data_IF_272734562196
#
_entry.id   IF_272734562196
#
_cell.length_a   1.000
_cell.length_b   1.000
_cell.length_c   1.000
_cell.angle_alpha   90.00
_cell.angle_beta   90.00
_cell.angle_gamma   90.00
#
_symmetry.space_group_name_H-M   'P 1'
#
loop_
_entity.id
_entity.type
_entity.pdbx_description
1 polymer ?
#
# COMPACT_ATOMS: atom_id res chain seq x y z
N UNK A 1 -13.38 -30.92 29.89
CA UNK A 1 -13.89 -30.35 29.02
C UNK A 1 -14.27 -29.01 29.00
N UNK A 2 -13.87 -28.64 29.99
CA UNK A 2 -13.63 -26.92 30.08
C UNK A 2 -12.46 -26.06 28.53
N UNK A 3 -11.45 -27.19 28.35
CA UNK A 3 -10.11 -26.27 27.69
C UNK A 3 -11.46 -26.85 26.17
N UNK A 4 -11.90 -27.57 26.04
CA UNK A 4 -12.25 -27.95 24.92
C UNK A 4 -13.23 -26.85 24.20
N UNK A 5 -14.24 -26.59 25.36
CA UNK A 5 -15.26 -25.22 25.02
C UNK A 5 -14.26 -23.93 25.06
N UNK A 6 -13.10 -23.49 25.58
CA UNK A 6 -12.28 -22.46 25.37
C UNK A 6 -11.47 -22.40 24.28
N UNK A 7 -10.87 -23.66 23.89
CA UNK A 7 -10.50 -23.58 22.24
C UNK A 7 -11.37 -23.48 20.86
N UNK A 8 -12.47 -23.97 21.30
CA UNK A 8 -13.28 -23.28 20.32
C UNK A 8 -13.89 -22.21 19.85
N UNK A 9 -13.79 -21.56 21.50
CA UNK A 9 -14.41 -20.34 21.04
C UNK A 9 -13.21 -19.44 21.08
N UNK A 10 -12.37 -19.47 20.94
CA UNK A 10 -10.84 -18.71 20.35
C UNK A 10 -10.97 -18.78 19.01
N UNK A 11 -11.22 -20.23 18.36
CA UNK A 11 -11.10 -19.96 17.17
C UNK A 11 -12.57 -19.91 16.50
N UNK A 12 -14.12 -19.31 16.81
CA UNK A 12 -14.38 -18.72 16.52
C UNK A 12 -14.71 -17.13 16.48
N UNK A 13 -13.65 -17.15 17.37
CA UNK A 13 -13.22 -15.26 17.24
C UNK A 13 -12.61 -15.35 16.14
N UNK A 14 -11.71 -16.15 16.29
CA UNK A 14 -10.37 -16.02 15.00
C UNK A 14 -11.08 -15.74 13.51
N UNK A 15 -11.84 -16.42 13.22
CA UNK A 15 -12.81 -16.82 12.64
C UNK A 15 -13.82 -15.57 12.01
N UNK A 16 -14.38 -15.17 13.17
CA UNK A 16 -15.25 -13.83 12.82
C UNK A 16 -14.52 -13.01 12.77
N UNK A 17 -13.28 -12.59 13.17
CA UNK A 17 -12.24 -11.65 12.91
C UNK A 17 -11.79 -11.58 11.42
N UNK A 18 -11.57 -12.69 10.90
CA UNK A 18 -10.98 -12.85 9.57
C UNK A 18 -12.29 -12.60 8.52
N UNK A 19 -13.07 -13.10 8.79
CA UNK A 19 -15.14 -12.89 8.55
C UNK A 19 -14.97 -11.18 8.07
N UNK A 20 -14.87 -10.84 9.43
CA UNK A 20 -14.96 -9.40 9.18
C UNK A 20 -14.28 -8.31 8.68
N UNK A 21 -13.06 -8.43 8.26
CA UNK A 21 -11.78 -8.51 7.63
C UNK A 21 -11.99 -7.95 5.83
N UNK A 22 -11.80 -9.27 5.77
CA UNK A 22 -12.42 -9.73 4.25
C UNK A 22 -13.94 -9.05 4.03
N UNK A 23 -15.08 -8.85 4.63
CA UNK A 23 -16.04 -8.03 4.31
C UNK A 23 -15.84 -6.52 3.98
N UNK A 24 -15.05 -6.04 5.39
CA UNK A 24 -14.73 -4.42 5.10
C UNK A 24 -13.29 -4.30 3.94
N UNK A 25 -12.77 -5.09 3.49
CA UNK A 25 -12.15 -5.20 1.95
C UNK A 25 -12.49 -5.18 1.09
N UNK A 26 -14.05 -6.03 1.17
CA UNK A 26 -14.51 -6.43 -0.27
C UNK A 26 -15.58 -5.05 -0.26
N UNK A 27 -15.88 -4.62 0.68
CA UNK A 27 -16.66 -2.98 1.05
C UNK A 27 -15.76 -2.01 0.02
N UNK A 28 -14.78 -2.05 0.65
CA UNK A 28 -13.47 -0.36 0.32
C UNK A 28 -13.15 -1.04 -1.06
N UNK A 29 -13.28 -2.52 -1.68
CA UNK A 29 -13.24 -2.21 -2.97
C UNK A 29 -14.10 -1.94 -3.80
N UNK A 30 -15.53 -2.20 -3.36
CA UNK A 30 -16.43 -1.80 -4.13
C UNK A 30 -16.73 0.18 -4.44
N UNK A 31 -16.07 0.83 -3.61
CA UNK A 31 -15.89 1.93 -3.14
C UNK A 31 -14.38 2.76 -4.51
N UNK A 32 -14.21 1.96 -5.05
CA UNK A 32 -12.67 2.01 -5.90
C UNK A 32 -11.42 2.83 -4.64
N UNK A 33 -11.68 2.25 -3.27
CA UNK A 33 -10.37 2.74 -2.72
C UNK A 33 -9.56 2.43 -2.05
N UNK A 34 -8.03 2.39 -2.24
CA UNK A 34 -7.20 1.43 -1.50
C UNK A 34 -6.55 1.91 -0.32
N UNK A 35 -6.16 1.75 0.40
CA UNK A 35 -5.08 2.23 1.33
C UNK A 35 -4.09 1.39 1.82
N UNK A 36 -2.85 2.14 1.80
CA UNK A 36 -1.53 1.95 2.35
C UNK A 36 -1.14 2.58 3.45
N UNK A 37 -0.98 1.27 4.70
CA UNK A 37 -0.66 1.85 5.77
C UNK A 37 0.24 1.14 6.17
N UNK A 38 1.28 1.93 7.23
CA UNK A 38 2.74 1.10 7.63
C UNK A 38 3.79 0.54 6.75
N UNK A 39 4.28 -0.09 7.37
CA UNK A 39 6.10 -0.70 6.44
C UNK A 39 5.44 -1.11 4.87
N UNK A 40 6.32 -0.82 4.19
CA UNK A 40 5.75 -1.25 2.82
C UNK A 40 7.15 -2.62 2.57
N UNK A 41 6.16 -3.65 2.63
CA UNK A 41 6.74 -5.13 2.34
C UNK A 41 6.34 -5.58 1.01
N UNK A 42 7.07 -6.60 0.67
CA UNK A 42 6.40 -7.79 -0.69
C UNK A 42 4.98 -8.04 -0.71
N UNK A 43 4.47 -8.31 0.63
CA UNK A 43 3.18 -8.86 0.73
C UNK A 43 2.37 -7.69 0.36
N UNK A 44 2.80 -6.49 1.17
CA UNK A 44 2.02 -4.97 0.48
C UNK A 44 1.84 -4.63 -0.53
N UNK A 45 2.93 -4.97 -1.44
CA UNK A 45 3.10 -5.10 -2.69
C UNK A 45 2.34 -6.01 -3.65
N UNK A 46 2.36 -7.28 -3.09
CA UNK A 46 1.22 -8.43 -3.73
C UNK A 46 -0.27 -8.19 -3.59
N UNK A 47 -0.62 -7.77 -2.29
CA UNK A 47 -2.12 -7.29 -1.89
C UNK A 47 -2.07 -5.75 -2.80
N UNK A 48 -1.99 -5.34 -2.74
CA UNK A 48 -1.90 -3.95 -3.49
C UNK A 48 -1.94 -4.44 -4.97
N UNK A 49 -1.21 -4.84 -5.69
CA UNK A 49 -1.39 -5.31 -7.24
C UNK A 49 -2.31 -5.90 -7.55
N UNK A 50 -2.72 -6.85 -6.55
CA UNK A 50 -4.54 -7.75 -6.53
C UNK A 50 -5.28 -6.99 -6.65
N UNK A 51 -5.11 -6.24 -5.74
CA UNK A 51 -6.35 -4.80 -5.51
C UNK A 51 -6.90 -3.64 -6.84
N UNK A 52 -5.62 -3.55 -7.34
CA UNK A 52 -5.27 -2.96 -8.93
C UNK A 52 -5.55 -3.29 -9.51
N UNK A 53 -5.64 -4.84 -9.96
CA UNK A 53 -5.70 -5.43 -11.16
C UNK A 53 -7.27 -5.55 -11.02
N UNK A 54 -7.72 -6.00 -9.83
CA UNK A 54 -8.91 -6.66 -9.54
C UNK A 54 -10.27 -4.80 -10.04
N UNK A 55 -10.14 -3.51 -9.06
CA UNK A 55 -10.47 -2.49 -9.79
C UNK A 55 -10.46 -2.17 -11.28
N UNK A 56 -9.56 -2.57 -11.92
CA UNK A 56 -9.19 -2.33 -13.31
C UNK A 56 -10.80 -3.29 -14.03
N UNK A 57 -10.36 -4.21 -13.87
CA UNK A 57 -11.37 -5.43 -14.08
C UNK A 57 -12.94 -4.86 -13.75
N UNK A 58 -13.33 -4.27 -12.85
CA UNK A 58 -14.71 -3.87 -12.40
C UNK A 58 -15.15 -2.62 -12.75
N UNK A 59 -14.22 -1.85 -13.43
CA UNK A 59 -14.60 -0.74 -14.41
C UNK A 59 -13.42 0.14 -15.06
N UNK A 60 -13.51 1.29 -15.69
CA UNK A 60 -12.02 2.28 -15.73
C UNK A 60 -12.38 3.90 -14.87
N UNK A 61 -13.12 3.56 -13.93
CA UNK A 61 -13.61 4.86 -13.39
C UNK A 61 -12.02 5.13 -12.34
N UNK A 62 -12.36 6.67 -12.16
CA UNK A 62 -11.02 6.92 -10.98
C UNK A 62 -10.69 6.01 -9.90
N UNK A 63 -9.49 5.34 -9.27
CA UNK A 63 -9.36 4.86 -8.21
C UNK A 63 -8.75 5.45 -7.01
N UNK A 64 -8.94 5.90 -5.82
CA UNK A 64 -8.43 6.74 -4.43
C UNK A 64 -7.57 5.47 -4.20
N UNK A 65 -6.16 6.05 -3.92
CA UNK A 65 -5.21 5.54 -2.74
C UNK A 65 -4.90 6.44 -1.53
N UNK A 66 -5.04 5.92 -0.68
CA UNK A 66 -5.14 7.06 0.34
C UNK A 66 -3.27 5.93 1.35
N UNK A 67 -2.07 6.97 1.21
CA UNK A 67 -0.82 6.69 1.66
C UNK A 67 -0.33 6.95 3.30
N UNK A 68 -0.03 6.48 4.16
CA UNK A 68 0.37 6.50 4.87
C UNK A 68 1.55 5.71 5.53
N UNK A 69 2.77 6.18 5.04
CA UNK A 69 4.10 5.28 5.43
C UNK A 69 5.02 5.87 5.34
N UNK A 70 5.84 4.92 6.58
CA UNK A 70 7.06 5.24 7.21
C UNK A 70 8.66 4.97 5.95
N UNK A 71 8.10 4.40 4.81
CA UNK A 71 8.45 3.21 3.94
C UNK A 71 8.95 1.92 4.00
N UNK A 72 9.96 1.59 3.51
CA UNK A 72 10.23 0.29 3.64
C UNK A 72 11.26 -0.22 2.74
N UNK A 73 10.73 -1.22 2.15
CA UNK A 73 11.91 -2.39 1.04
C UNK A 73 11.10 -1.23 -0.25
N UNK A 74 12.01 -1.00 -0.96
CA UNK A 74 12.48 0.00 -2.13
C UNK A 74 11.55 -1.07 -3.11
N UNK A 75 12.03 -2.07 -3.81
CA UNK A 75 11.82 -3.22 -4.68
C UNK A 75 9.69 -3.52 -4.23
N UNK A 76 9.77 -3.18 -3.73
CA UNK A 76 8.27 -3.37 -2.70
C UNK A 76 7.40 -2.03 -3.63
N UNK A 77 8.25 -0.95 -3.63
CA UNK A 77 7.96 0.19 -3.56
C UNK A 77 7.60 0.57 -4.95
N UNK A 78 8.97 0.33 -5.91
CA UNK A 78 8.43 0.53 -7.21
C UNK A 78 7.67 -0.59 -7.96
N UNK A 79 7.53 -1.89 -7.51
CA UNK A 79 6.54 -2.31 -7.84
C UNK A 79 4.82 -2.21 -7.73
N UNK A 80 4.40 -1.32 -6.76
CA UNK A 80 3.22 -0.97 -6.31
C UNK A 80 3.36 0.53 -7.40
N UNK A 81 4.53 1.68 -7.30
CA UNK A 81 4.22 2.50 -8.52
C UNK A 81 4.31 2.22 -9.83
N UNK A 82 4.64 0.63 -10.43
CA UNK A 82 4.67 0.52 -11.79
C UNK A 82 3.38 0.31 -12.18
N UNK A 83 2.55 -0.74 -11.16
CA UNK A 83 1.13 -0.91 -11.32
C UNK A 83 0.28 0.39 -11.25
N UNK A 84 0.67 0.80 -10.47
CA UNK A 84 -0.62 2.41 -10.46
C UNK A 84 -0.36 3.03 -11.69
N UNK A 85 1.26 2.64 -12.56
CA UNK A 85 1.41 3.36 -14.22
C UNK A 85 0.72 2.76 -14.72
N UNK A 86 0.87 1.26 -15.04
CA UNK A 86 0.07 0.18 -15.55
C UNK A 86 -0.83 0.06 -15.77
N UNK A 87 -2.08 -0.14 -15.06
CA UNK A 87 -3.32 0.11 -14.80
C UNK A 87 -4.11 1.29 -15.54
N UNK A 88 -4.92 1.04 -16.11
CA UNK A 88 -6.15 1.86 -17.28
C UNK A 88 -6.57 2.78 -16.72
N UNK A 89 -7.32 2.49 -15.58
CA UNK A 89 -7.72 2.98 -14.47
C UNK A 89 -7.36 4.43 -13.94
N UNK A 90 -7.39 5.79 -13.85
CA UNK A 90 -6.87 7.36 -13.42
C UNK A 90 -6.46 6.64 -11.72
N UNK A 91 -5.46 6.97 -11.29
CA UNK A 91 -5.06 6.70 -9.56
C UNK A 91 -5.18 7.83 -9.05
N UNK A 92 -6.12 8.50 -7.99
CA UNK A 92 -5.60 9.93 -7.27
C UNK A 92 -5.15 9.60 -6.51
N UNK A 93 -3.77 9.76 -5.57
CA UNK A 93 -3.37 9.42 -4.83
C UNK A 93 -3.60 10.56 -3.17
N UNK A 94 -3.54 10.34 -2.06
CA UNK A 94 -3.81 11.27 -1.19
C UNK A 94 -2.96 10.58 -0.04
N UNK A 95 -1.86 11.52 0.12
CA UNK A 95 -1.08 11.77 1.14
C UNK A 95 -1.51 11.98 2.57
N UNK A 96 -1.51 10.97 3.82
CA UNK A 96 -1.52 11.16 4.90
C UNK A 96 -1.27 11.11 5.65
N UNK A 97 -0.90 11.55 7.09
CA UNK A 97 0.22 11.31 8.02
C UNK A 97 1.14 11.31 7.94
N UNK A 98 2.51 10.73 7.71
CA UNK A 98 3.54 10.36 7.19
C UNK A 98 3.71 9.66 5.84
N UNK A 99 4.36 10.17 4.87
CA UNK A 99 4.92 10.10 3.92
C UNK A 99 5.96 10.03 3.61
N UNK A 100 7.17 8.83 3.59
CA UNK A 100 8.54 8.55 3.56
C UNK A 100 9.06 8.00 3.41
N UNK A 101 10.55 8.31 2.42
CA UNK A 101 11.50 7.14 2.01
C UNK A 101 10.57 6.34 0.95
N UNK A 102 10.68 5.37 1.19
CA UNK A 102 9.92 4.44 -0.27
C UNK A 102 8.36 4.68 -0.42
N UNK A 103 7.90 5.46 0.47
CA UNK A 103 6.08 5.75 0.72
C UNK A 103 6.18 7.29 -0.54
N UNK A 104 6.84 7.68 -0.54
CA UNK A 104 7.26 8.66 -1.92
C UNK A 104 7.05 8.60 -3.49
N UNK A 105 7.90 7.21 -3.29
CA UNK A 105 7.86 6.64 -4.62
C UNK A 105 6.80 6.21 -5.32
N UNK A 106 5.91 5.66 -4.41
CA UNK A 106 4.18 5.37 -4.51
C UNK A 106 3.36 6.31 -4.91
N UNK A 107 3.58 7.26 -3.72
CA UNK A 107 3.18 8.83 -3.81
C UNK A 107 3.56 9.48 -5.37
N UNK A 108 4.85 9.58 -6.16
CA UNK A 108 4.55 9.93 -7.60
C UNK A 108 4.80 9.08 -8.30
N UNK A 109 3.52 7.98 -8.03
CA UNK A 109 3.50 7.23 -9.41
C UNK A 109 2.15 7.97 -10.18
N UNK A 110 0.79 8.87 -9.07
CA UNK A 110 0.53 9.80 -9.69
C UNK A 110 0.90 10.59 -10.10
N UNK A 111 0.01 11.59 -11.60
CA UNK A 111 0.61 12.93 -11.75
C UNK A 111 0.29 13.94 -11.01
N UNK A 112 1.07 14.93 -10.94
CA UNK A 112 1.02 16.16 -9.95
C UNK A 112 -0.19 16.76 -9.86
N UNK A 113 -1.27 16.55 -10.78
CA UNK A 113 -2.70 17.01 -10.94
C UNK A 113 -3.93 16.16 -10.03
N UNK A 114 -3.49 14.72 -10.11
CA UNK A 114 -4.44 13.54 -8.98
C UNK A 114 -2.96 13.22 -7.51
N UNK A 115 -2.14 14.05 -7.27
CA UNK A 115 -1.36 14.33 -6.11
C UNK A 115 -2.70 14.84 -5.16
N UNK A 116 -2.95 14.72 -3.61
CA UNK A 116 -3.48 15.34 -3.08
C UNK A 116 -3.12 15.16 -1.35
N UNK A 117 -2.89 16.10 -0.47
CA UNK A 117 -2.75 16.04 0.66
C UNK A 117 -3.75 16.38 1.91
N UNK A 118 -3.71 15.69 2.72
CA UNK A 118 -4.40 15.93 3.64
C UNK A 118 -3.46 16.96 4.89
N UNK A 119 -4.29 18.08 5.78
CA UNK A 119 -3.32 19.09 6.32
C UNK A 119 -2.03 19.03 7.24
N UNK A 120 -2.08 17.66 8.08
CA UNK A 120 -1.14 17.60 8.54
C UNK A 120 -0.25 16.08 8.22
N UNK A 121 -0.38 16.25 6.72
CA UNK A 121 0.09 15.40 6.02
C UNK A 121 2.02 15.73 6.68
N UNK A 122 2.94 15.02 6.27
CA UNK A 122 4.58 14.86 6.48
C UNK A 122 5.45 14.58 5.64
N UNK A 123 5.92 15.06 4.96
CA UNK A 123 6.91 14.29 3.55
C UNK A 123 8.23 14.41 4.31
N UNK A 124 9.01 13.31 3.83
CA UNK A 124 10.33 13.20 4.05
C UNK A 124 11.27 12.49 2.85
N UNK A 125 11.77 13.07 2.21
CA UNK A 125 12.99 12.36 1.30
C UNK A 125 14.16 12.57 1.75
N UNK A 126 14.61 11.01 1.62
CA UNK A 126 16.57 11.04 2.41
C UNK A 126 17.24 10.32 1.16
N UNK A 127 18.34 10.32 0.92
CA UNK A 127 18.96 9.62 0.70
C UNK A 127 18.96 8.13 0.88
N UNK A 128 19.19 6.77 -0.02
CA UNK A 128 18.82 5.78 0.45
C UNK A 128 20.09 5.04 1.25
N UNK A 129 19.79 4.34 2.28
CA UNK A 129 21.17 3.84 3.49
C UNK A 129 21.19 2.31 2.75
N UNK A 130 22.22 2.10 2.51
CA UNK A 130 22.91 0.83 1.99
C UNK A 130 24.20 0.56 2.52
N UNK A 131 24.51 -0.41 2.56
CA UNK A 131 25.61 -1.17 2.79
C UNK A 131 26.00 -1.34 1.65
N UNK A 132 26.87 -0.74 0.55
CA UNK A 132 27.57 -1.13 -0.32
C UNK A 132 29.32 -1.02 -0.16
N UNK A 133 29.61 -1.72 -0.88
CA UNK A 133 31.37 -1.75 -0.71
C UNK A 133 31.89 -1.74 -2.02
N UNK A 134 32.22 -0.76 -2.35
CA UNK A 134 33.20 -0.67 -3.83
C UNK A 134 33.30 0.52 -4.13
N UNK A 135 33.78 0.86 -5.38
CA UNK A 135 34.14 2.65 -5.60
C UNK A 135 32.91 3.15 -6.25
N UNK A 136 32.67 4.38 -5.93
CA UNK A 136 31.68 5.06 -6.47
C UNK A 136 30.96 4.94 -7.89
N UNK A 137 31.73 4.72 -8.67
CA UNK A 137 31.75 4.03 -9.94
C UNK A 137 30.87 2.64 -9.99
N UNK A 138 31.09 2.10 -8.94
CA UNK A 138 30.23 0.36 -8.73
C UNK A 138 28.64 0.71 -8.30
N UNK A 139 28.78 1.93 -7.88
CA UNK A 139 27.46 2.24 -7.02
C UNK A 139 26.59 3.21 -7.86
N UNK A 140 26.78 4.04 -8.81
CA UNK A 140 26.52 4.38 -10.06
C UNK A 140 26.21 6.11 -9.51
N UNK A 141 26.73 6.47 -8.92
CA UNK A 141 27.04 7.88 -8.27
C UNK A 141 27.12 8.87 -8.98
#
# INVERSE_FOLDING_TARGET
MEDTILIRNEENCKKNEKENKNDLTDKMLKTRTVIICGEINQELAEKVTKQLLLLQEMGDEPITLFINSQGGHVEAADTIHDIIKFIKPQVNIIGTGWVASAGITIYLAAEKENRYSLPNTRYMIHQPLGGFRGQATDIGI
#
